data_IF_206161853081
#
_entry.id   IF_206161853081
#
_cell.length_a   1.000
_cell.length_b   1.000
_cell.length_c   1.000
_cell.angle_alpha   90.00
_cell.angle_beta   90.00
_cell.angle_gamma   90.00
#
_symmetry.space_group_name_H-M   'P 1'
#
loop_
_entity.id
_entity.type
_entity.pdbx_description
1 polymer ?
#
# COMPACT_ATOMS: atom_id res chain seq x y z
N UNK A 1 -3.08 12.58 2.94
CA UNK A 1 -1.66 12.29 3.57
C UNK A 1 -0.34 11.99 2.31
N UNK A 2 -0.91 11.39 1.01
CA UNK A 2 -0.15 11.25 0.28
C UNK A 2 0.61 9.66 0.52
N UNK A 3 -0.38 8.83 1.11
CA UNK A 3 -0.02 7.15 1.27
C UNK A 3 0.08 6.81 0.09
N UNK A 4 -1.41 6.82 -0.94
CA UNK A 4 -1.32 6.13 -1.90
C UNK A 4 -0.48 6.58 -3.09
N UNK A 5 0.13 7.42 -2.98
CA UNK A 5 1.14 8.26 -3.84
C UNK A 5 2.52 7.59 -3.51
N UNK A 6 2.57 7.56 -2.32
CA UNK A 6 3.81 7.01 -1.79
C UNK A 6 3.79 5.83 -2.29
N UNK A 7 2.81 4.59 -1.59
CA UNK A 7 2.53 3.07 -2.35
C UNK A 7 2.73 3.06 -3.50
N UNK A 8 2.14 3.42 -4.45
CA UNK A 8 2.40 3.42 -5.72
C UNK A 8 4.11 4.06 -6.44
N UNK A 9 4.38 5.03 -5.45
CA UNK A 9 5.82 4.84 -6.16
C UNK A 9 6.90 3.86 -5.52
N UNK A 10 6.70 3.53 -4.48
CA UNK A 10 6.90 2.21 -3.75
C UNK A 10 7.34 1.36 -4.47
N UNK A 11 5.96 0.89 -4.74
CA UNK A 11 6.07 -0.58 -5.73
C UNK A 11 6.59 -0.39 -6.77
N UNK A 12 6.76 0.98 -7.79
CA UNK A 12 7.19 1.34 -9.02
C UNK A 12 8.77 1.01 -8.55
N UNK A 13 9.45 1.70 -7.86
CA UNK A 13 10.81 1.38 -7.20
C UNK A 13 11.13 0.25 -6.70
N UNK A 14 10.09 -0.37 -6.05
CA UNK A 14 10.86 -2.02 -5.95
C UNK A 14 10.81 -3.16 -7.21
N UNK A 15 9.79 -2.35 -8.32
CA UNK A 15 9.66 -3.28 -9.67
C UNK A 15 11.27 -3.02 -10.04
N UNK A 16 11.63 -1.86 -10.44
CA UNK A 16 12.18 -0.81 -11.31
C UNK A 16 13.75 -1.28 -10.82
N UNK A 17 14.10 -1.84 -9.39
CA UNK A 17 15.29 -2.00 -8.81
C UNK A 17 16.16 -0.45 -8.71
N UNK A 18 15.27 0.96 -9.28
CA UNK A 18 16.40 1.91 -9.50
C UNK A 18 16.74 2.27 -8.14
N UNK A 19 16.86 1.81 -6.56
CA UNK A 19 17.57 2.56 -5.75
C UNK A 19 18.24 1.57 -4.73
N UNK A 20 17.99 0.30 -5.07
CA UNK A 20 19.10 -0.24 -4.62
C UNK A 20 20.44 -0.36 -4.58
N UNK A 21 21.49 -0.47 -4.08
CA UNK A 21 22.75 -1.42 -4.19
C UNK A 21 22.98 -2.74 -4.41
N UNK A 22 22.15 -3.43 -3.91
CA UNK A 22 22.09 -4.71 -4.17
C UNK A 22 21.03 -5.16 -5.76
N UNK A 23 21.02 -5.63 -6.98
CA UNK A 23 19.60 -5.48 -7.76
C UNK A 23 18.67 -6.70 -7.22
N UNK A 24 18.02 -6.28 -6.17
CA UNK A 24 17.20 -6.61 -5.56
C UNK A 24 15.48 -7.57 -6.28
N UNK A 25 15.79 -8.39 -7.04
CA UNK A 25 14.84 -8.47 -7.58
C UNK A 25 13.76 -9.69 -7.14
N UNK A 26 12.69 -8.62 -6.80
CA UNK A 26 11.43 -9.01 -5.83
C UNK A 26 10.31 -8.61 -6.43
N UNK A 27 9.50 -9.95 -6.15
CA UNK A 27 8.01 -9.79 -7.35
C UNK A 27 6.91 -8.77 -6.30
N UNK A 28 6.60 -7.72 -6.60
CA UNK A 28 5.81 -6.81 -5.97
C UNK A 28 4.46 -7.06 -6.39
N UNK A 29 3.72 -7.49 -5.58
CA UNK A 29 1.75 -7.35 -5.28
C UNK A 29 1.53 -5.97 -4.73
N UNK A 30 0.30 -5.38 -5.54
CA UNK A 30 0.00 -3.63 -4.47
C UNK A 30 -1.71 -4.31 -4.94
N UNK A 31 -2.19 -3.80 -3.62
CA UNK A 31 -3.75 -3.98 -3.12
C UNK A 31 -3.94 -2.76 -2.86
N UNK A 32 -5.43 -1.75 -3.49
CA UNK A 32 -5.73 -0.72 -2.61
C UNK A 32 -7.08 -0.81 -2.39
N UNK A 33 -6.84 -0.79 -0.96
CA UNK A 33 -8.95 -0.68 -0.33
C UNK A 33 -9.56 0.37 -1.25
N UNK A 34 -8.97 1.43 -1.39
CA UNK A 34 -9.64 2.61 -2.20
C UNK A 34 -10.61 2.37 -4.06
N UNK A 35 -9.26 1.25 -4.63
CA UNK A 35 -9.98 0.59 -5.85
C UNK A 35 -11.59 0.29 -6.28
N UNK A 36 -11.64 -0.32 -5.28
CA UNK A 36 -13.59 -0.63 -5.10
C UNK A 36 -14.32 -0.59 -3.55
N UNK A 37 -15.47 -1.14 -3.80
CA UNK A 37 -16.11 -1.46 -2.16
C UNK A 37 -16.20 -2.46 -2.35
N UNK A 38 -15.61 -3.39 -3.48
CA UNK A 38 -15.49 -5.33 -2.87
C UNK A 38 -14.31 -5.21 -2.45
N UNK A 39 -13.18 -4.30 -2.36
CA UNK A 39 -11.77 -4.47 -2.15
C UNK A 39 -11.40 -4.19 -0.62
N UNK A 40 -12.69 -3.80 0.00
CA UNK A 40 -12.98 -3.28 1.71
C UNK A 40 -13.08 -5.20 2.02
N UNK A 41 -13.66 -5.97 1.45
CA UNK A 41 -13.60 -7.38 1.79
C UNK A 41 -12.62 -7.86 1.85
N UNK A 42 -12.25 -8.36 3.31
CA UNK A 42 -11.11 -8.83 3.76
C UNK A 42 -11.25 -10.15 2.75
N UNK A 43 -12.28 -10.83 2.24
CA UNK A 43 -12.04 -12.02 1.80
C UNK A 43 -11.81 -11.65 0.27
N UNK A 44 -12.18 -11.02 -0.04
CA UNK A 44 -12.07 -10.62 -2.01
C UNK A 44 -10.38 -10.21 -1.83
N UNK A 45 -9.80 -8.98 -0.70
CA UNK A 45 -8.78 -8.95 -0.37
C UNK A 45 -8.11 -10.66 0.02
N UNK A 46 -7.74 -11.36 0.45
CA UNK A 46 -7.55 -12.52 0.38
C UNK A 46 -7.65 -13.53 -0.70
N UNK A 47 -8.42 -13.49 -1.43
CA UNK A 47 -8.29 -13.91 -2.54
C UNK A 47 -7.91 -13.84 -3.75
N UNK A 48 -7.86 -12.26 -3.93
CA UNK A 48 -6.78 -11.60 -4.49
C UNK A 48 -5.06 -11.76 -4.23
N UNK A 49 -5.04 -11.63 -2.92
CA UNK A 49 -3.18 -12.18 -3.01
C UNK A 49 -3.13 -13.50 -2.96
N UNK A 50 -4.18 -14.70 -2.70
CA UNK A 50 -3.85 -15.81 -3.04
C UNK A 50 -3.41 -16.21 -4.61
N UNK A 51 -4.56 -15.48 -5.47
CA UNK A 51 -4.67 -15.54 -6.89
C UNK A 51 -3.03 -15.10 -7.14
N UNK A 52 -3.08 -13.92 -7.02
CA UNK A 52 -1.84 -13.52 -7.44
C UNK A 52 -0.21 -13.60 -7.08
N UNK A 53 -0.13 -14.53 -5.81
CA UNK A 53 0.78 -15.26 -4.96
C UNK A 53 0.98 -16.31 -6.19
N UNK A 54 -0.10 -17.32 -6.50
CA UNK A 54 -0.35 -18.41 -6.81
C UNK A 54 0.17 -18.01 -8.68
N UNK A 55 -0.02 -17.18 -9.13
CA UNK A 55 0.34 -16.69 -10.40
C UNK A 55 2.11 -16.52 -10.60
N UNK A 56 2.56 -15.83 -9.31
CA UNK A 56 4.29 -15.87 -9.22
C UNK A 56 4.93 -17.03 -9.24
N UNK A 57 4.20 -18.14 -8.76
CA UNK A 57 4.97 -19.41 -7.87
C UNK A 57 4.23 -20.76 -9.23
N UNK A 58 3.69 -20.21 -10.84
CA UNK A 58 3.66 -20.98 -11.38
C UNK A 58 2.87 -21.95 -11.50
N UNK A 59 2.04 -21.73 -10.74
CA UNK A 59 0.63 -23.11 -10.45
C UNK A 59 -0.17 -23.35 -11.44
N UNK A 60 0.54 -24.14 -12.75
CA UNK A 60 -1.07 -24.22 -13.51
C UNK A 60 -1.63 -25.28 -13.72
N UNK A 61 -2.10 -25.49 -12.47
CA UNK A 61 -3.17 -26.44 -12.14
C UNK A 61 -3.45 -26.80 -10.64
N UNK A 62 -4.37 -25.66 -9.87
CA UNK A 62 -4.45 -25.12 -8.66
C UNK A 62 -6.12 -25.57 -8.25
N UNK A 63 -6.31 -26.09 -7.35
CA UNK A 63 -8.01 -26.09 -6.80
C UNK A 63 -8.48 -24.88 -6.51
N UNK A 64 -10.13 -24.99 -7.21
CA UNK A 64 -10.87 -23.65 -6.73
C UNK A 64 -10.45 -23.29 -5.58
N UNK A 65 -10.36 -21.70 -5.32
CA UNK A 65 -10.41 -20.73 -3.68
C UNK A 65 -11.32 -21.46 -2.88
N UNK A 66 -11.44 -21.82 -1.73
CA UNK A 66 -12.10 -22.37 -0.48
C UNK A 66 -12.82 -20.63 -0.50
N UNK A 67 -14.56 -21.31 0.01
CA UNK A 67 -15.03 -20.87 -0.06
C UNK A 67 -15.20 -19.76 1.26
N UNK A 68 -14.76 -20.91 3.00
CA UNK A 68 -14.67 -20.25 3.78
C UNK A 68 -13.42 -18.98 4.29
N UNK A 69 -13.83 -18.10 4.92
CA UNK A 69 -12.70 -17.40 5.17
C UNK A 69 -11.90 -17.91 5.79
N UNK A 70 -11.73 -19.24 6.83
CA UNK A 70 -10.66 -19.40 7.44
C UNK A 70 -9.41 -20.68 6.54
N UNK A 71 -10.44 -20.85 5.74
CA UNK A 71 -9.94 -22.25 4.63
C UNK A 71 -8.56 -21.40 4.03
N UNK A 72 -9.50 -20.23 3.34
CA UNK A 72 -8.95 -19.33 2.75
C UNK A 72 -7.33 -18.59 3.61
N UNK A 73 -7.30 -18.20 4.65
CA UNK A 73 -6.26 -17.61 5.59
C UNK A 73 -5.16 -18.48 5.79
N UNK A 74 -5.58 -19.88 5.64
CA UNK A 74 -4.29 -20.77 5.93
C UNK A 74 -3.80 -21.32 4.24
N UNK A 75 -4.44 -21.08 3.22
CA UNK A 75 -4.25 -21.32 2.07
C UNK A 75 -2.89 -19.75 1.65
N UNK A 76 -3.48 -18.66 2.26
CA UNK A 76 -2.80 -17.16 2.06
C UNK A 76 -1.43 -17.63 2.57
N UNK A 77 -1.45 -18.25 4.37
CA UNK A 77 -0.13 -18.31 5.13
C UNK A 77 0.48 -19.78 4.38
N UNK A 78 -0.14 -20.91 3.42
CA UNK A 78 1.15 -21.76 3.07
C UNK A 78 1.50 -21.16 1.46
N UNK A 79 0.83 -20.74 1.01
CA UNK A 79 0.93 -19.76 -0.15
C UNK A 79 2.57 -19.11 0.05
N UNK A 80 2.51 -18.29 0.92
CA UNK A 80 3.77 -17.41 1.80
C UNK A 80 4.33 -18.46 1.89
N UNK A 81 4.28 -19.44 2.59
CA UNK A 81 5.15 -19.73 2.90
C UNK A 81 6.24 -20.60 1.87
N UNK A 82 5.76 -21.14 0.79
CA UNK A 82 5.91 -21.87 -0.48
C UNK A 82 7.31 -20.66 -1.45
N UNK A 83 6.97 -19.33 -0.78
CA UNK A 83 7.61 -18.44 -1.93
C UNK A 83 9.46 -18.77 -2.03
N UNK A 84 9.81 -19.12 -3.08
CA UNK A 84 11.39 -19.26 -3.35
C UNK A 84 11.86 -17.87 -3.36
N UNK A 85 11.18 -17.40 -4.03
CA UNK A 85 11.39 -15.50 -4.22
C UNK A 85 11.19 -14.83 -3.51
N UNK A 86 11.88 -13.51 -3.58
CA UNK A 86 11.56 -12.85 -2.23
C UNK A 86 10.61 -12.23 -2.75
N UNK A 87 9.45 -11.78 -2.10
CA UNK A 87 8.03 -11.01 -2.57
C UNK A 87 7.67 -9.78 -1.31
N UNK A 88 7.21 -8.89 -2.28
CA UNK A 88 6.73 -7.65 -1.24
C UNK A 88 5.46 -7.34 -1.57
N UNK A 89 4.88 -7.39 -0.73
CA UNK A 89 2.81 -7.60 -0.58
C UNK A 89 2.99 -5.85 -0.15
N UNK A 90 2.49 -4.98 -0.95
CA UNK A 90 1.96 -3.56 -0.07
C UNK A 90 0.65 -3.34 -0.36
N UNK A 91 -0.22 -3.47 0.96
CA UNK A 91 -1.60 -2.85 1.33
C UNK A 91 -1.71 -1.23 1.44
N UNK A 92 -2.75 -1.04 0.64
CA UNK A 92 -2.60 0.51 0.95
C UNK A 92 -4.26 0.78 1.59
N UNK A 93 -4.34 1.35 2.41
CA UNK A 93 -5.21 1.25 3.19
C UNK A 93 -5.91 0.32 3.94
N UNK A 94 -5.23 -0.20 4.72
CA UNK A 94 -5.54 -1.52 5.99
C UNK A 94 -6.60 -1.14 6.40
N UNK A 95 -6.62 -0.05 6.78
CA UNK A 95 -7.64 0.40 8.03
C UNK A 95 -9.01 0.66 7.27
N UNK A 96 -9.65 -0.01 6.06
CA UNK A 96 -10.52 0.25 5.49
C UNK A 96 -11.00 -1.13 5.45
N UNK A 97 -9.96 -2.43 5.72
CA UNK A 97 -10.34 -4.14 5.61
C UNK A 97 -11.71 -4.63 6.00
N UNK A 98 -12.48 -4.84 5.89
CA UNK A 98 -13.88 -5.14 6.95
C UNK A 98 -14.33 -6.57 6.34
N UNK A 99 -14.55 -7.16 7.80
CA UNK A 99 -15.19 -8.71 7.79
C UNK A 99 -17.30 -9.07 6.97
N UNK A 100 -17.31 -9.75 6.99
CA UNK A 100 -18.57 -10.00 6.57
C UNK A 100 -19.27 -8.92 7.34
N UNK A 101 -19.25 -8.72 8.59
CA UNK A 101 -20.44 -7.64 9.43
C UNK A 101 -19.58 -6.87 9.39
N UNK A 102 -18.89 -6.50 8.62
CA UNK A 102 -18.38 -4.55 8.41
C UNK A 102 -17.54 -4.30 9.50
N UNK A 103 -16.69 -5.42 10.42
CA UNK A 103 -16.05 -5.10 11.62
C UNK A 103 -14.05 -4.93 10.50
N UNK A 104 -13.49 -3.97 11.12
CA UNK A 104 -12.12 -3.94 11.01
C UNK A 104 -11.55 -5.45 11.30
N UNK A 105 -10.84 -6.30 10.12
CA UNK A 105 -10.33 -7.71 10.13
C UNK A 105 -8.86 -6.83 10.24
N UNK A 106 -7.91 -7.98 11.18
CA UNK A 106 -6.52 -7.59 11.00
C UNK A 106 -5.78 -9.05 11.36
N UNK A 107 -6.69 -9.95 11.55
CA UNK A 107 -6.31 -11.29 11.82
C UNK A 107 -5.44 -12.17 10.75
N UNK A 108 -5.64 -11.59 9.70
CA UNK A 108 -5.03 -12.20 8.69
C UNK A 108 -3.57 -12.28 8.28
N UNK A 109 -3.01 -10.74 8.85
CA UNK A 109 -1.69 -10.18 9.49
C UNK A 109 -1.09 -11.33 9.70
N UNK A 110 -0.19 -12.29 9.38
CA UNK A 110 0.62 -13.52 9.72
C UNK A 110 1.59 -12.78 11.05
N UNK A 111 1.46 -13.43 12.37
CA UNK A 111 2.33 -13.08 13.07
C UNK A 111 3.84 -13.62 13.11
N UNK A 112 3.92 -14.14 12.20
CA UNK A 112 5.84 -14.28 11.52
C UNK A 112 5.47 -14.63 10.17
N UNK A 113 6.75 -13.87 9.59
CA UNK A 113 6.64 -14.06 7.65
C UNK A 113 8.15 -14.79 7.75
N UNK A 114 7.23 -15.52 6.71
CA UNK A 114 8.66 -16.72 5.88
C UNK A 114 9.65 -15.46 5.41
N UNK A 115 10.47 -16.51 5.23
CA UNK A 115 11.80 -15.79 4.89
C UNK A 115 12.24 -15.34 3.64
N UNK A 116 12.03 -13.62 2.79
CA UNK A 116 11.62 -13.02 1.84
C UNK A 116 10.47 -12.67 1.84
N UNK A 117 9.48 -12.77 2.50
CA UNK A 117 7.87 -12.45 2.50
C UNK A 117 8.50 -11.13 3.57
N UNK A 118 7.97 -9.81 2.73
CA UNK A 118 7.66 -8.43 3.21
C UNK A 118 6.58 -7.66 3.20
N UNK A 119 5.99 -7.91 4.14
CA UNK A 119 4.07 -6.90 3.71
C UNK A 119 4.38 -5.69 4.27
N UNK A 120 3.82 -4.63 3.43
CA UNK A 120 4.00 -2.94 3.82
C UNK A 120 2.71 -2.70 3.58
N UNK A 121 2.44 -2.37 4.87
CA UNK A 121 1.04 -1.60 5.09
C UNK A 121 0.79 -0.11 4.97
N UNK A 122 0.13 0.39 4.64
CA UNK A 122 -0.29 1.91 4.59
C UNK A 122 -1.69 1.87 5.51
N UNK A 123 -1.61 2.67 6.60
CA UNK A 123 -3.04 2.85 7.66
C UNK A 123 -2.75 4.76 7.77
N UNK A 124 -4.24 4.83 7.90
CA UNK A 124 -4.59 6.05 8.61
C UNK A 124 -3.93 6.64 10.26
N UNK A 125 -3.56 7.78 10.30
CA UNK A 125 -3.29 8.35 11.99
C UNK A 125 -4.05 7.89 12.75
N UNK A 126 -4.13 7.54 13.64
CA UNK A 126 -5.42 7.48 14.50
C UNK A 126 -6.77 6.58 14.42
N UNK A 127 -6.30 5.21 13.98
CA UNK A 127 -6.85 4.19 13.70
C UNK A 127 -6.93 3.74 14.81
N UNK A 128 -7.75 2.41 15.46
CA UNK A 128 -7.46 1.76 16.58
C UNK A 128 -6.51 0.40 16.10
N UNK A 129 -6.32 -0.10 14.71
CA UNK A 129 -5.22 -1.00 14.11
C UNK A 129 -4.60 -0.35 14.24
N UNK A 130 -3.52 0.68 13.82
CA UNK A 130 -2.98 1.41 14.30
C UNK A 130 -1.93 0.80 15.38
N UNK A 131 -2.80 0.80 16.84
CA UNK A 131 -2.55 0.70 18.55
C UNK A 131 -1.96 -0.90 18.20
N UNK A 132 -2.78 -1.54 17.50
CA UNK A 132 -2.86 -3.01 17.70
C UNK A 132 -1.89 -3.46 16.83
N UNK A 133 -1.40 -2.69 15.63
CA UNK A 133 -0.14 -3.21 15.07
C UNK A 133 1.44 -2.86 15.64
N UNK A 134 1.40 -1.73 16.54
CA UNK A 134 2.46 -1.20 17.09
C UNK A 134 3.14 -2.29 17.98
N UNK A 135 1.71 -2.63 18.82
CA UNK A 135 2.51 -4.02 19.98
C UNK A 135 3.09 -5.11 19.11
N UNK A 136 2.79 -5.56 18.30
CA UNK A 136 3.20 -6.55 17.57
C UNK A 136 4.69 -6.22 17.21
N UNK A 137 5.41 -7.59 17.90
CA UNK A 137 7.40 -7.45 17.46
C UNK A 137 7.57 -7.77 15.39
N UNK A 138 8.56 -6.93 15.11
CA UNK A 138 8.73 -6.99 14.24
C UNK A 138 8.02 -6.47 12.98
N UNK A 139 7.38 -5.07 13.34
CA UNK A 139 6.74 -3.98 12.27
C UNK A 139 6.98 -2.42 12.75
N UNK A 140 8.06 -2.52 11.84
CA UNK A 140 8.51 -1.15 11.73
C UNK A 140 7.54 -0.29 11.77
N UNK A 141 7.47 1.22 12.04
CA UNK A 141 6.51 2.41 11.74
C UNK A 141 7.42 3.16 11.29
N UNK A 142 6.78 3.49 10.11
CA UNK A 142 7.38 4.50 9.51
C UNK A 142 5.91 5.29 9.57
N UNK A 143 6.21 6.74 9.51
CA UNK A 143 5.37 7.70 10.00
C UNK A 143 5.86 8.52 8.40
N UNK A 144 4.21 8.71 8.04
CA UNK A 144 4.67 10.11 6.44
C UNK A 144 4.44 11.53 7.10
N UNK A 145 5.25 12.41 7.34
CA UNK A 145 4.94 13.96 7.55
C UNK A 145 4.18 14.05 6.63
N UNK A 146 3.74 15.70 7.16
CA UNK A 146 3.29 16.37 6.11
C UNK A 146 4.62 17.21 5.11
N UNK A 147 3.85 17.29 4.25
CA UNK A 147 4.74 17.92 2.83
C UNK A 147 4.91 19.47 3.59
N UNK A 148 6.34 19.61 3.28
CA UNK A 148 6.58 20.73 4.08
C UNK A 148 6.54 21.66 2.66
N UNK A 149 6.03 23.08 3.29
CA UNK A 149 5.59 24.56 2.01
C UNK A 149 6.73 24.48 0.84
N UNK A 150 8.04 24.40 1.28
CA UNK A 150 8.96 24.10 -0.22
C UNK A 150 8.67 23.04 -1.12
N UNK A 151 8.29 21.76 -0.49
CA UNK A 151 7.73 20.67 -1.49
C UNK A 151 6.54 20.61 -2.24
N UNK A 152 5.48 21.55 -1.51
CA UNK A 152 4.40 21.85 -1.94
C UNK A 152 4.47 22.35 -3.00
N UNK A 153 5.47 23.44 -2.77
CA UNK A 153 5.38 24.69 -4.44
C UNK A 153 5.99 23.97 -5.36
N UNK A 154 7.28 23.12 -4.93
CA UNK A 154 7.58 22.28 -6.24
C UNK A 154 6.56 21.06 -6.55
N UNK A 155 6.27 20.80 -6.01
CA UNK A 155 5.17 19.89 -6.66
C UNK A 155 4.03 20.87 -7.36
N UNK A 156 3.68 21.70 -6.92
CA UNK A 156 2.47 22.46 -7.67
C UNK A 156 3.34 23.08 -9.14
N UNK A 157 4.27 23.77 -9.11
CA UNK A 157 5.03 23.61 -9.89
C UNK A 157 5.48 23.26 -10.90
N UNK A 158 5.84 21.63 -10.53
CA UNK A 158 5.82 20.59 -11.79
C UNK A 158 4.80 20.15 -12.20
N UNK A 159 3.88 20.13 -11.33
CA UNK A 159 2.39 19.67 -12.08
C UNK A 159 2.04 21.28 -13.42
N UNK A 160 2.08 22.23 -12.79
CA UNK A 160 2.01 23.27 -13.68
C UNK A 160 2.39 23.49 -14.99
N UNK A 161 4.17 23.13 -14.47
CA UNK A 161 4.89 23.30 -15.85
C UNK A 161 4.56 21.76 -16.59
N UNK A 162 3.99 20.90 -16.24
CA UNK A 162 3.65 19.55 -17.35
C UNK A 162 2.60 20.31 -17.87
N UNK A 163 1.56 21.29 -17.54
CA UNK A 163 0.36 21.90 -18.48
C UNK A 163 0.88 23.17 -19.28
N UNK A 164 2.12 23.48 -19.06
CA UNK A 164 2.70 24.76 -20.26
C UNK A 164 2.14 26.56 -18.81
N UNK A 165 1.53 25.88 -17.83
CA UNK A 165 1.36 27.29 -17.41
C UNK A 165 1.83 27.86 -15.59
N UNK A 166 2.55 28.75 -16.40
CA UNK A 166 3.56 29.81 -15.09
C UNK A 166 2.65 30.55 -13.78
N UNK A 167 3.06 30.04 -12.55
CA UNK A 167 2.13 30.88 -11.63
C UNK A 167 3.11 31.82 -11.32
N UNK A 168 2.54 33.24 -10.96
CA UNK A 168 3.28 34.42 -10.72
C UNK A 168 3.07 34.47 -9.11
N UNK A 169 4.31 34.53 -8.87
CA UNK A 169 5.68 34.65 -7.83
C UNK A 169 5.20 36.32 -7.25
N UNK A 170 4.21 36.99 -7.91
CA UNK A 170 4.30 38.24 -7.12
C UNK A 170 3.76 38.89 -5.84
N UNK A 171 4.31 39.41 -4.95
CA UNK A 171 3.97 39.78 -3.67
C UNK A 171 2.74 40.89 -3.95
N UNK A 172 2.34 40.73 -4.66
CA UNK A 172 0.62 41.70 -5.03
C UNK A 172 -0.53 40.40 -5.36
N UNK A 173 -0.28 39.31 -5.33
CA UNK A 173 -1.10 38.24 -6.18
C UNK A 173 -0.45 36.74 -6.04
N UNK A 174 -0.18 36.45 -4.51
CA UNK A 174 0.60 35.09 -4.30
C UNK A 174 -0.78 34.25 -4.97
N UNK A 175 -0.77 33.66 -6.23
CA UNK A 175 -1.27 32.19 -5.73
C UNK A 175 -0.90 31.25 -5.77
N UNK A 176 0.66 31.00 -5.85
CA UNK A 176 1.67 29.86 -5.20
C UNK A 176 1.57 29.49 -4.03
N UNK A 177 1.12 30.61 -3.07
CA UNK A 177 0.88 30.45 -1.41
C UNK A 177 -0.67 30.07 -0.97
N UNK A 178 -1.28 31.13 -2.15
CA UNK A 178 -2.94 31.15 -1.83
C UNK A 178 -3.07 29.24 -2.01
N UNK A 179 -2.56 28.60 -3.04
CA UNK A 179 -2.47 26.46 -3.86
C UNK A 179 -2.25 26.44 -2.37
N UNK A 180 -0.68 26.71 -1.83
CA UNK A 180 -0.39 25.63 -0.84
C UNK A 180 -0.94 25.48 0.22
N UNK A 181 -1.47 26.84 0.87
CA UNK A 181 -2.80 26.66 2.21
C UNK A 181 -3.74 26.57 2.06
N UNK A 182 -4.54 26.01 0.49
CA UNK A 182 -5.84 25.73 0.31
C UNK A 182 -6.06 24.15 0.56
N UNK A 183 -6.78 23.93 1.88
CA UNK A 183 -6.63 22.89 2.64
C UNK A 183 -7.91 22.09 1.47
N UNK A 184 -7.97 21.48 0.54
CA UNK A 184 -9.31 21.02 -0.71
C UNK A 184 -8.87 20.74 -1.46
N UNK A 185 -7.88 20.03 -2.30
CA UNK A 185 -7.98 19.27 -3.34
C UNK A 185 -7.86 17.55 -2.93
N UNK A 186 -8.80 17.07 -2.13
CA UNK A 186 -8.36 15.15 -2.02
C UNK A 186 -9.94 15.30 -2.64
#
# INVERSE_FOLDING_TARGET
EGKTVFMAALADALRTGAKSRRNLRCDVISYSTAASQSARSVENFLRCLVLWLRKITDTEKEPPLPHQYKDLLAEFRSTLGEMKKPVVVLVDGVDLLQDGRGQLSSDWIPQQLPNGVCIVLSVTSKTPLLQTLSTKRGMPLFSLGQLTMPDRKEIIQKELDAFGKKLSDSAFNNQLQTLATKKGAA
#
